data_IF_056770742061
#
_entry.id   IF_056770742061
#
_cell.length_a   1.000
_cell.length_b   1.000
_cell.length_c   1.000
_cell.angle_alpha   90.00
_cell.angle_beta   90.00
_cell.angle_gamma   90.00
#
_symmetry.space_group_name_H-M   'P 1'
#
loop_
_entity.id
_entity.type
_entity.pdbx_description
1 polymer ?
#
# COMPACT_ATOMS: atom_id res chain seq x y z
N UNK A 1 -24.32 -15.90 -4.14
CA UNK A 1 -24.22 -15.02 -2.93
C UNK A 1 -23.45 -15.86 -2.09
N UNK A 2 -22.54 -15.28 -0.97
CA UNK A 2 -21.40 -16.28 -0.17
C UNK A 2 -22.61 -16.44 0.76
N UNK A 3 -22.49 -17.73 1.47
CA UNK A 3 -23.44 -18.05 2.46
C UNK A 3 -23.71 -17.30 3.75
N UNK A 4 -22.80 -16.19 4.00
CA UNK A 4 -22.37 -15.51 4.83
C UNK A 4 -23.60 -14.62 5.07
N UNK A 5 -24.10 -14.11 3.77
CA UNK A 5 -25.56 -13.18 3.43
C UNK A 5 -27.04 -13.83 3.66
N UNK A 6 -26.92 -14.69 3.26
CA UNK A 6 -28.34 -15.14 3.77
C UNK A 6 -28.89 -16.02 5.22
N UNK A 7 -29.80 -15.10 5.93
CA UNK A 7 -29.72 -15.69 7.47
C UNK A 7 -30.15 -16.73 7.84
N UNK A 8 -30.58 -17.35 6.08
CA UNK A 8 -31.61 -19.10 6.74
C UNK A 8 -30.27 -20.31 6.70
N UNK A 9 -29.10 -19.70 6.18
CA UNK A 9 -28.00 -20.46 6.23
C UNK A 9 -27.03 -21.07 7.14
N UNK A 10 -26.64 -22.29 7.16
CA UNK A 10 -25.92 -22.93 8.43
C UNK A 10 -24.97 -22.03 8.99
N UNK A 11 -24.17 -21.30 7.68
CA UNK A 11 -22.87 -20.38 8.04
C UNK A 11 -23.51 -19.48 8.83
N UNK A 12 -24.08 -18.41 8.52
CA UNK A 12 -25.05 -17.35 8.67
C UNK A 12 -25.23 -17.86 10.16
N UNK A 13 -26.24 -18.63 10.15
CA UNK A 13 -26.73 -19.05 12.05
C UNK A 13 -25.25 -19.51 12.90
N UNK A 14 -24.05 -19.96 12.39
CA UNK A 14 -23.00 -20.38 13.08
C UNK A 14 -22.33 -19.34 13.58
N UNK A 15 -22.37 -18.60 12.92
CA UNK A 15 -21.40 -16.65 12.65
C UNK A 15 -22.27 -15.40 13.34
N UNK A 16 -23.56 -15.96 13.50
CA UNK A 16 -24.47 -15.39 14.22
C UNK A 16 -23.98 -15.51 16.01
N UNK A 17 -24.48 -16.80 15.90
CA UNK A 17 -24.07 -17.49 17.21
C UNK A 17 -22.28 -16.98 18.00
N UNK A 18 -21.69 -17.41 17.05
CA UNK A 18 -20.62 -16.65 17.51
C UNK A 18 -20.06 -15.35 17.90
N UNK A 19 -20.64 -14.67 17.22
CA UNK A 19 -20.74 -13.08 16.89
C UNK A 19 -21.30 -12.85 18.92
N UNK A 20 -22.90 -12.69 18.83
CA UNK A 20 -23.61 -12.95 19.99
C UNK A 20 -22.79 -13.34 21.38
N UNK A 21 -21.78 -14.29 21.27
CA UNK A 21 -20.76 -14.85 22.09
C UNK A 21 -20.01 -14.22 22.30
N UNK A 22 -19.31 -13.35 21.20
CA UNK A 22 -17.96 -12.55 21.32
C UNK A 22 -18.30 -11.19 21.59
N UNK A 23 -19.67 -10.47 21.46
CA UNK A 23 -19.95 -9.54 21.70
C UNK A 23 -20.76 -9.25 22.85
N UNK A 24 -21.70 -10.14 23.65
CA UNK A 24 -21.98 -9.93 25.05
C UNK A 24 -21.72 -9.23 26.07
N UNK A 25 -20.28 -9.24 26.39
CA UNK A 25 -19.93 -8.33 27.35
C UNK A 25 -19.13 -6.74 26.68
N UNK A 26 -19.56 -6.53 25.91
CA UNK A 26 -19.32 -5.53 25.25
C UNK A 26 -19.68 -4.42 25.58
N UNK A 27 -18.84 -3.11 25.94
CA UNK A 27 -19.21 -2.30 26.47
C UNK A 27 -19.82 -1.17 25.26
N UNK A 28 -21.29 -1.21 25.56
CA UNK A 28 -21.72 -0.30 24.72
C UNK A 28 -21.69 1.38 24.30
N UNK A 29 -20.98 1.54 25.65
CA UNK A 29 -20.40 2.60 25.33
C UNK A 29 -18.87 3.30 24.71
N UNK A 30 -18.57 2.05 24.34
CA UNK A 30 -17.48 2.28 23.69
C UNK A 30 -17.51 2.38 21.92
N UNK A 31 -18.49 2.38 21.71
CA UNK A 31 -18.98 2.72 20.38
C UNK A 31 -18.94 4.26 20.45
N UNK A 32 -19.71 4.70 21.32
CA UNK A 32 -19.90 6.30 21.51
C UNK A 32 -18.61 7.35 21.44
N UNK A 33 -17.97 6.57 21.96
CA UNK A 33 -16.21 7.10 21.50
C UNK A 33 -15.48 6.84 20.21
N UNK A 34 -15.79 5.98 19.09
CA UNK A 34 -15.56 6.88 17.73
C UNK A 34 -15.93 7.59 17.55
N UNK A 35 -14.72 8.24 16.58
CA UNK A 35 -14.41 9.10 15.50
C UNK A 35 -14.97 8.50 14.47
N UNK A 36 -15.69 9.21 13.55
CA UNK A 36 -16.35 9.25 12.37
C UNK A 36 -15.80 7.74 11.45
N UNK A 37 -14.15 8.23 11.27
CA UNK A 37 -13.47 7.66 10.63
C UNK A 37 -13.43 5.91 11.45
N UNK A 38 -13.31 5.80 12.86
CA UNK A 38 -12.92 4.57 13.75
C UNK A 38 -14.10 3.93 13.39
N UNK A 39 -15.30 4.75 13.06
CA UNK A 39 -16.30 3.80 13.17
C UNK A 39 -16.73 3.32 11.92
N UNK A 40 -16.13 3.91 10.71
CA UNK A 40 -16.43 3.69 9.49
C UNK A 40 -15.54 2.37 9.17
N UNK A 41 -14.22 2.79 9.85
CA UNK A 41 -13.11 1.39 9.60
C UNK A 41 -13.40 0.34 10.63
N UNK A 42 -14.30 0.12 11.63
CA UNK A 42 -14.95 -0.62 12.26
C UNK A 42 -15.71 -1.38 11.63
N UNK A 43 -16.83 -0.53 10.56
CA UNK A 43 -17.88 -1.22 10.01
C UNK A 43 -17.44 -2.16 8.67
N UNK A 44 -16.57 -1.32 7.90
CA UNK A 44 -15.92 -2.35 7.24
C UNK A 44 -14.76 -3.52 7.05
N UNK A 45 -14.03 -3.22 8.40
CA UNK A 45 -13.34 -4.64 8.95
C UNK A 45 -13.91 -5.83 9.45
N UNK A 46 -15.53 -5.44 9.84
CA UNK A 46 -16.16 -6.91 10.64
C UNK A 46 -16.36 -7.89 9.78
N UNK A 47 -16.24 -9.01 10.23
CA UNK A 47 -16.70 -10.56 9.74
C UNK A 47 -17.73 -10.40 9.34
N UNK A 48 -18.43 -10.49 10.35
CA UNK A 48 -19.82 -11.03 10.62
C UNK A 48 -20.49 -9.24 11.84
N UNK A 49 -21.80 -8.84 11.31
CA UNK A 49 -22.21 -9.24 10.01
C UNK A 49 -21.51 -9.23 9.33
N UNK A 50 -21.76 -9.11 7.55
CA UNK A 50 -21.19 -8.95 6.44
C UNK A 50 -21.37 -7.16 6.68
N UNK A 51 -20.35 -6.44 5.80
CA UNK A 51 -20.30 -5.07 5.99
C UNK A 51 -21.38 -4.62 4.89
N UNK A 52 -22.45 -4.04 5.00
CA UNK A 52 -22.87 -3.52 3.74
C UNK A 52 -22.64 -2.48 2.65
N UNK A 53 -21.99 -3.00 2.02
CA UNK A 53 -21.85 -2.57 -0.02
C UNK A 53 -22.36 -1.05 -0.33
N UNK A 54 -23.92 -1.06 -0.01
CA UNK A 54 -24.60 -0.29 -0.92
C UNK A 54 -24.01 1.42 -0.79
N UNK A 55 -23.29 1.47 0.33
CA UNK A 55 -22.93 3.07 0.05
C UNK A 55 -21.67 2.89 -0.49
N UNK A 56 -20.73 2.03 -0.77
CA UNK A 56 -19.39 2.39 -1.14
C UNK A 56 -19.60 2.80 -3.01
N UNK A 57 -18.30 3.78 -3.54
CA UNK A 57 -18.72 4.27 -4.18
C UNK A 57 -17.99 2.80 -5.69
N UNK A 58 -18.55 2.63 -6.46
CA UNK A 58 -18.44 1.54 -7.34
C UNK A 58 -18.48 1.70 -8.68
N UNK A 59 -17.55 2.59 -8.92
CA UNK A 59 -18.01 2.92 -10.83
C UNK A 59 -17.43 2.14 -11.65
N UNK A 60 -16.91 0.96 -11.26
CA UNK A 60 -17.30 -0.62 -12.41
C UNK A 60 -18.99 -0.35 -12.71
N UNK A 61 -19.68 0.04 -11.67
CA UNK A 61 -21.08 -0.40 -12.28
C UNK A 61 -21.53 0.64 -13.43
N UNK A 62 -20.43 1.68 -13.75
CA UNK A 62 -20.89 2.27 -14.62
C UNK A 62 -20.51 2.09 -16.52
N UNK A 63 -19.54 0.64 -15.97
CA UNK A 63 -18.80 0.06 -17.53
C UNK A 63 -20.01 -0.67 -17.77
N UNK A 64 -20.51 -0.80 -19.15
CA UNK A 64 -21.33 -1.52 -19.63
C UNK A 64 -20.78 -3.03 -20.05
N UNK A 65 -19.80 -3.07 -20.31
CA UNK A 65 -18.82 -4.29 -20.12
C UNK A 65 -18.80 -5.29 -19.36
N UNK A 66 -19.53 -4.70 -18.29
CA UNK A 66 -19.51 -5.61 -17.23
C UNK A 66 -20.87 -5.79 -16.18
N UNK A 67 -21.77 -5.51 -17.56
CA UNK A 67 -23.14 -5.93 -16.92
C UNK A 67 -23.64 -7.04 -16.31
N UNK A 68 -23.06 -8.34 -17.06
CA UNK A 68 -23.31 -9.80 -16.53
C UNK A 68 -22.67 -10.05 -15.27
N UNK A 69 -21.69 -9.46 -14.67
CA UNK A 69 -20.78 -9.07 -13.50
C UNK A 69 -21.79 -8.51 -12.08
N UNK A 70 -22.05 -7.71 -12.44
CA UNK A 70 -22.90 -7.08 -12.00
C UNK A 70 -24.24 -7.70 -11.62
N UNK A 71 -24.74 -8.17 -11.99
CA UNK A 71 -26.16 -8.89 -12.25
C UNK A 71 -25.84 -10.65 -11.83
N UNK A 72 -24.86 -10.73 -11.47
CA UNK A 72 -23.79 -11.76 -10.52
C UNK A 72 -23.63 -11.20 -9.12
N UNK A 73 -23.60 -10.23 -8.90
CA UNK A 73 -23.25 -9.74 -7.39
C UNK A 73 -21.68 -9.79 -7.24
N UNK A 74 -21.20 -9.64 -8.53
CA UNK A 74 -19.81 -8.73 -8.40
C UNK A 74 -19.37 -7.61 -7.85
N UNK A 75 -20.32 -6.89 -8.28
CA UNK A 75 -20.07 -5.34 -8.45
C UNK A 75 -21.09 -5.03 -7.38
N UNK A 76 -21.34 -4.56 -5.74
CA UNK A 76 -22.01 -4.08 -5.36
C UNK A 76 -22.52 -2.84 -4.84
N UNK A 77 -21.41 -1.97 -5.17
CA UNK A 77 -21.47 -0.47 -4.26
C UNK A 77 -22.93 0.56 -5.19
N UNK A 78 -22.51 1.61 -5.24
CA UNK A 78 -23.46 2.63 -5.39
C UNK A 78 -22.65 3.73 -6.82
N UNK A 79 -23.02 4.26 -6.95
CA UNK A 79 -22.68 5.85 -7.59
C UNK A 79 -23.33 6.85 -6.84
N UNK A 80 -23.37 6.80 -5.60
CA UNK A 80 -24.50 8.00 -4.53
C UNK A 80 -23.07 9.10 -4.38
N UNK A 81 -21.55 8.54 -4.17
CA UNK A 81 -20.73 10.08 -4.15
C UNK A 81 -20.67 10.52 -5.32
N UNK A 82 -20.61 11.88 -5.18
CA UNK A 82 -20.43 12.83 -6.34
C UNK A 82 -19.23 12.31 -6.57
N UNK A 83 -19.22 12.28 -8.57
CA UNK A 83 -17.78 12.21 -9.14
C UNK A 83 -18.30 13.11 -10.34
N UNK A 84 -16.71 13.51 -10.97
CA UNK A 84 -16.99 13.95 -12.41
C UNK A 84 -16.11 13.08 -12.95
N UNK A 85 -16.57 13.17 -14.22
CA UNK A 85 -16.36 12.34 -15.38
C UNK A 85 -14.85 13.17 -16.09
N UNK A 86 -14.14 12.47 -15.75
CA UNK A 86 -12.69 13.80 -16.50
C UNK A 86 -12.20 12.94 -18.05
N UNK A 87 -12.28 11.66 -17.90
CA UNK A 87 -12.08 10.95 -19.28
C UNK A 87 -13.10 9.93 -19.46
N UNK A 88 -12.83 8.88 -20.61
CA UNK A 88 -13.43 7.15 -20.61
C UNK A 88 -13.02 6.37 -19.31
N UNK A 89 -12.32 6.84 -18.78
CA UNK A 89 -12.28 5.82 -17.69
C UNK A 89 -11.37 6.39 -16.60
N UNK A 90 -11.76 8.24 -16.20
CA UNK A 90 -11.12 8.93 -15.36
C UNK A 90 -12.03 9.48 -14.78
N UNK A 91 -11.80 9.21 -13.00
CA UNK A 91 -13.16 10.03 -12.14
C UNK A 91 -12.67 10.73 -10.97
N UNK A 92 -12.68 12.27 -11.00
CA UNK A 92 -12.38 13.02 -9.63
C UNK A 92 -13.65 12.93 -8.94
N UNK A 93 -13.19 13.30 -7.33
CA UNK A 93 -14.20 13.23 -6.78
C UNK A 93 -13.88 14.93 -5.94
N UNK A 94 -15.07 15.68 -6.37
CA UNK A 94 -14.87 17.12 -6.14
C UNK A 94 -14.73 17.52 -4.67
N UNK A 95 -15.06 16.28 -3.73
CA UNK A 95 -14.98 16.72 -2.09
C UNK A 95 -13.46 16.00 -1.55
N UNK A 96 -13.15 15.96 -2.62
CA UNK A 96 -11.72 15.44 -2.12
C UNK A 96 -11.16 15.64 -3.16
N UNK A 97 -10.28 17.09 -3.27
CA UNK A 97 -9.03 18.07 -4.43
C UNK A 97 -8.16 16.60 -4.57
N UNK A 98 -7.63 16.72 -5.87
CA UNK A 98 -6.33 15.95 -6.30
C UNK A 98 -6.41 14.20 -6.12
N UNK A 99 -7.94 13.81 -5.73
CA UNK A 99 -8.17 11.94 -5.77
C UNK A 99 -9.17 11.72 -7.25
N UNK A 100 -8.34 11.21 -7.81
CA UNK A 100 -8.62 10.78 -9.07
C UNK A 100 -8.52 8.91 -8.96
N UNK A 101 -9.98 8.41 -9.58
CA UNK A 101 -9.83 6.94 -9.53
C UNK A 101 -9.58 6.69 -11.23
N UNK A 102 -8.69 5.69 -11.63
CA UNK A 102 -8.74 5.33 -12.74
C UNK A 102 -9.30 3.38 -12.68
N UNK A 103 -10.50 3.18 -12.98
CA UNK A 103 -10.97 2.07 -12.56
C UNK A 103 -10.56 1.17 -13.75
N UNK A 104 -9.96 0.13 -14.03
CA UNK A 104 -9.46 -0.85 -14.58
C UNK A 104 -8.03 -0.47 -16.14
N UNK A 105 -7.35 0.60 -14.99
CA UNK A 105 -6.41 1.53 -15.69
C UNK A 105 -5.61 0.53 -17.06
N UNK A 106 -5.35 -0.51 -16.15
CA UNK A 106 -4.55 -1.55 -17.00
C UNK A 106 -4.93 -2.87 -17.46
N UNK A 107 -4.73 -3.40 -18.46
CA UNK A 107 -5.49 -4.90 -19.27
C UNK A 107 -4.74 -6.25 -18.27
N UNK A 108 -6.10 -6.48 -17.87
CA UNK A 108 -5.37 -8.49 -17.64
C UNK A 108 -4.26 -9.42 -17.49
N UNK A 109 -3.69 -8.71 -18.79
CA UNK A 109 -2.18 -9.31 -19.15
C UNK A 109 -1.33 -8.55 -18.21
N UNK A 110 -0.98 -7.37 -18.40
CA UNK A 110 -0.29 -6.17 -17.70
C UNK A 110 -0.77 -6.72 -16.13
N UNK A 111 -1.59 -6.71 -15.77
CA UNK A 111 -1.90 -7.17 -14.21
C UNK A 111 -1.30 -8.23 -13.72
N UNK A 112 -0.85 -9.84 -14.59
CA UNK A 112 -0.51 -10.98 -14.57
C UNK A 112 0.66 -10.76 -14.21
N UNK A 113 1.24 -9.98 -15.31
CA UNK A 113 2.62 -9.90 -15.42
C UNK A 113 3.38 -8.91 -14.31
N UNK A 114 2.38 -7.89 -13.57
CA UNK A 114 3.01 -6.81 -12.38
C UNK A 114 2.89 -7.42 -11.66
N UNK A 115 1.61 -8.40 -11.05
CA UNK A 115 1.81 -9.44 -9.63
C UNK A 115 2.83 -10.42 -10.05
N UNK A 116 3.39 -10.91 -11.14
CA UNK A 116 4.53 -12.02 -10.93
C UNK A 116 6.29 -11.38 -10.93
N UNK A 117 6.14 -10.17 -11.55
CA UNK A 117 7.07 -9.14 -11.54
C UNK A 117 7.09 -8.35 -10.04
N UNK A 118 6.22 -8.38 -9.19
CA UNK A 118 6.30 -8.09 -7.68
C UNK A 118 6.72 -9.30 -6.79
N UNK A 119 6.36 -10.24 -7.31
CA UNK A 119 6.63 -11.34 -6.41
C UNK A 119 7.87 -12.31 -6.58
N UNK A 120 8.41 -11.88 -7.61
CA UNK A 120 9.61 -12.58 -8.90
C UNK A 120 10.62 -11.81 -8.75
N UNK A 121 10.72 -10.69 -8.86
CA UNK A 121 11.57 -10.08 -9.42
C UNK A 121 11.78 -8.44 -8.36
N UNK A 122 10.75 -8.01 -7.92
CA UNK A 122 10.59 -6.68 -6.96
C UNK A 122 10.77 -6.76 -5.62
N UNK A 123 10.30 -8.43 -5.41
CA UNK A 123 10.44 -8.76 -3.65
C UNK A 123 11.87 -9.66 -3.19
N UNK A 124 12.91 -9.75 -4.14
CA UNK A 124 14.30 -10.11 -3.79
C UNK A 124 15.40 -8.85 -3.58
N UNK A 125 16.50 -9.53 -3.15
CA UNK A 125 17.44 -8.38 -2.99
C UNK A 125 18.04 -7.99 -4.23
N UNK A 126 18.77 -6.39 -4.69
CA UNK A 126 18.52 -5.81 -3.44
C UNK A 126 17.86 -5.10 -2.49
N UNK A 127 16.53 -4.94 -2.76
CA UNK A 127 15.01 -4.69 -2.58
C UNK A 127 14.85 -4.85 -1.17
N UNK A 128 14.98 -4.36 0.20
CA UNK A 128 14.72 -5.05 1.65
C UNK A 128 12.81 -5.34 1.74
N UNK A 129 12.88 -6.52 2.16
CA UNK A 129 11.44 -6.84 2.64
C UNK A 129 11.10 -6.47 3.95
N UNK A 130 9.36 -6.86 4.30
CA UNK A 130 9.92 -7.00 6.14
C UNK A 130 9.94 -8.41 6.54
N UNK A 131 10.28 -9.28 5.82
CA UNK A 131 11.25 -11.01 5.91
C UNK A 131 12.72 -10.18 6.70
N UNK A 132 13.60 -9.20 5.78
CA UNK A 132 15.01 -8.80 5.66
C UNK A 132 15.48 -8.46 6.88
N UNK A 133 14.48 -7.95 8.04
CA UNK A 133 14.67 -7.83 9.49
C UNK A 133 15.24 -8.84 10.42
N UNK A 134 13.98 -10.37 10.01
CA UNK A 134 14.00 -11.02 10.65
C UNK A 134 15.07 -12.35 10.44
N UNK A 135 15.28 -12.75 8.79
CA UNK A 135 15.79 -13.99 8.26
C UNK A 135 17.19 -13.46 7.60
N UNK A 136 17.81 -14.87 7.27
CA UNK A 136 19.28 -14.54 5.93
C UNK A 136 18.00 -14.70 5.10
N UNK A 137 17.57 -14.12 3.93
CA UNK A 137 16.74 -14.39 3.00
C UNK A 137 17.48 -14.64 1.69
N UNK A 138 17.37 -15.40 0.69
CA UNK A 138 18.05 -16.05 -0.56
C UNK A 138 17.96 -14.43 -1.32
N UNK A 139 19.38 -14.46 -1.81
CA UNK A 139 19.11 -13.47 -2.83
C UNK A 139 18.37 -13.56 -3.98
N UNK A 140 17.76 -14.89 -4.67
CA UNK A 140 16.88 -14.56 -5.78
C UNK A 140 15.67 -14.50 -5.10
N UNK A 141 15.12 -13.71 -3.85
CA UNK A 141 14.12 -14.12 -3.26
C UNK A 141 13.12 -15.12 -2.81
N UNK A 142 12.39 -15.38 -1.89
CA UNK A 142 11.44 -16.14 -1.07
C UNK A 142 10.39 -16.88 -2.10
N UNK A 143 10.10 -15.91 -2.84
CA UNK A 143 9.27 -16.78 -4.25
C UNK A 143 10.04 -17.62 -5.18
N UNK A 144 10.90 -16.94 -5.93
CA UNK A 144 11.63 -18.17 -6.12
C UNK A 144 12.32 -18.96 -6.34
N UNK A 145 13.11 -18.89 -4.72
CA UNK A 145 13.29 -20.28 -3.86
C UNK A 145 11.97 -21.47 -3.72
N UNK A 146 10.97 -20.73 -2.89
CA UNK A 146 9.51 -21.48 -2.77
C UNK A 146 9.50 -22.22 -4.49
N UNK A 147 9.57 -21.56 -5.92
CA UNK A 147 9.25 -21.96 -6.80
C UNK A 147 10.32 -23.13 -7.17
N UNK A 148 11.62 -22.62 -6.54
CA UNK A 148 12.44 -23.89 -6.78
C UNK A 148 12.47 -25.08 -6.47
N UNK A 149 11.67 -24.74 -4.87
CA UNK A 149 11.61 -26.39 -4.28
C UNK A 149 10.13 -27.16 -4.63
N UNK A 150 9.35 -26.08 -5.18
CA UNK A 150 8.12 -27.37 -6.12
C UNK A 150 8.47 -27.93 -7.07
N UNK A 151 9.62 -27.78 -7.55
CA UNK A 151 10.57 -28.47 -8.79
C UNK A 151 10.71 -29.59 -8.43
N UNK A 152 11.88 -29.21 -7.48
CA UNK A 152 13.12 -30.06 -6.44
C UNK A 152 13.13 -30.30 -4.98
N UNK A 153 12.63 -30.96 -4.38
CA UNK A 153 12.00 -31.27 -3.06
C UNK A 153 12.60 -30.66 -1.97
N UNK A 154 14.31 -30.07 -2.20
CA UNK A 154 14.49 -29.64 -1.58
C UNK A 154 14.32 -28.16 -1.02
N UNK A 155 13.27 -28.46 0.30
CA UNK A 155 13.11 -27.19 0.72
C UNK A 155 13.64 -26.21 2.23
N UNK A 156 14.71 -25.51 1.35
CA UNK A 156 15.91 -25.45 2.37
C UNK A 156 15.47 -24.29 3.68
N UNK A 157 15.46 -24.92 4.88
CA UNK A 157 14.96 -24.16 5.70
C UNK A 157 16.06 -22.85 6.04
N UNK A 158 15.18 -21.82 5.87
CA UNK A 158 15.71 -20.29 6.27
C UNK A 158 15.75 -19.92 8.17
N UNK A 159 17.11 -19.23 8.08
CA UNK A 159 17.56 -19.24 9.46
C UNK A 159 17.26 -17.91 10.15
N UNK A 160 16.85 -17.59 11.13
CA UNK A 160 16.56 -16.38 11.86
C UNK A 160 17.43 -15.75 11.93
N UNK A 161 17.91 -14.35 12.02
CA UNK A 161 18.90 -13.52 12.04
C UNK A 161 19.54 -13.26 13.89
N UNK A 162 18.21 -13.78 14.36
CA UNK A 162 18.47 -13.54 15.88
C UNK A 162 19.41 -14.84 16.54
N UNK A 163 19.25 -15.68 15.83
CA UNK A 163 20.09 -17.01 16.24
C UNK A 163 21.56 -16.66 15.94
N UNK A 164 21.90 -15.88 15.42
CA UNK A 164 23.59 -15.34 15.85
C UNK A 164 23.63 -14.01 16.98
N UNK A 165 24.90 -14.36 17.34
CA UNK A 165 24.78 -13.01 18.64
C UNK A 165 24.85 -11.53 17.61
N UNK A 166 23.55 -11.20 17.51
CA UNK A 166 23.06 -9.55 17.28
C UNK A 166 23.20 -9.19 18.64
N UNK A 167 24.54 -8.82 18.81
CA UNK A 167 25.05 -7.28 20.03
C UNK A 167 23.58 -6.25 19.05
N UNK A 168 22.69 -6.00 18.86
CA UNK A 168 21.68 -4.87 18.86
C UNK A 168 21.66 -4.40 20.40
N UNK A 169 21.79 -2.95 20.79
CA UNK A 169 21.23 -2.92 21.34
C UNK A 169 19.73 -2.22 21.69
N UNK A 170 19.24 -3.68 22.18
CA UNK A 170 17.43 -3.56 22.00
C UNK A 170 17.18 -2.67 23.08
N UNK A 171 16.05 -1.79 22.67
CA UNK A 171 15.27 -0.43 23.17
C UNK A 171 14.75 -1.16 23.86
N UNK A 172 14.81 -0.90 25.02
CA UNK A 172 14.24 -2.01 26.13
C UNK A 172 12.31 -1.77 26.11
N UNK A 173 11.76 -2.66 26.03
CA UNK A 173 10.04 -3.10 25.63
C UNK A 173 9.22 -2.26 26.30
N UNK A 174 8.59 -0.80 25.52
CA UNK A 174 8.16 0.14 26.30
C UNK A 174 7.05 0.07 25.44
N UNK A 175 6.15 1.59 25.38
CA UNK A 175 4.85 1.84 24.68
C UNK A 175 5.32 2.12 23.34
N UNK A 176 4.73 1.61 22.13
CA UNK A 176 5.16 2.63 20.60
C UNK A 176 5.13 4.27 21.28
N UNK A 177 6.34 4.94 20.88
CA UNK A 177 6.70 6.42 20.92
C UNK A 177 5.63 6.55 19.80
N UNK A 178 5.18 7.91 19.54
CA UNK A 178 4.88 8.64 18.28
C UNK A 178 5.80 9.08 17.56
N UNK A 179 6.16 8.84 16.84
CA UNK A 179 7.19 9.44 15.91
C UNK A 179 6.71 10.56 15.30
N UNK A 180 6.72 12.19 15.27
CA UNK A 180 6.26 13.28 15.14
C UNK A 180 7.21 14.02 14.26
N UNK A 181 7.64 13.54 13.15
CA UNK A 181 8.71 14.09 12.40
C UNK A 181 8.36 15.94 11.81
N UNK A 182 9.60 16.67 11.86
CA UNK A 182 9.25 17.92 11.37
C UNK A 182 9.06 18.04 9.73
N UNK A 183 7.86 18.51 9.27
CA UNK A 183 7.80 18.17 7.62
C UNK A 183 9.17 18.54 7.08
N UNK A 184 9.74 17.79 5.61
CA UNK A 184 10.62 18.24 4.83
C UNK A 184 10.54 19.54 3.98
N UNK A 185 11.29 20.57 4.31
CA UNK A 185 11.70 21.98 3.78
C UNK A 185 13.23 21.67 3.27
N UNK A 186 13.62 23.11 2.43
CA UNK A 186 14.69 23.41 2.17
C UNK A 186 15.66 23.60 3.15
N UNK A 187 15.08 24.01 4.30
CA UNK A 187 16.04 24.32 5.16
C UNK A 187 16.42 23.01 5.88
N UNK A 188 15.39 22.00 5.96
CA UNK A 188 15.44 21.07 7.02
C UNK A 188 15.81 19.92 6.78
N UNK A 189 16.02 19.46 5.35
CA UNK A 189 16.66 18.80 4.42
C UNK A 189 18.00 18.29 4.68
N UNK A 190 18.90 18.81 5.02
CA UNK A 190 20.01 18.29 5.13
C UNK A 190 20.21 17.68 6.64
N UNK A 191 19.38 18.44 7.92
CA UNK A 191 18.98 17.52 8.72
C UNK A 191 18.85 16.28 8.87
N UNK A 192 17.32 15.82 8.06
CA UNK A 192 16.85 14.91 7.55
C UNK A 192 17.27 13.82 6.88
N UNK A 193 18.36 14.12 6.15
CA UNK A 193 19.26 13.34 5.36
C UNK A 193 19.86 12.66 6.18
N UNK A 194 20.88 13.73 6.66
CA UNK A 194 21.96 13.14 7.76
C UNK A 194 21.25 12.63 9.23
N UNK A 195 20.35 12.38 9.51
CA UNK A 195 19.57 11.82 10.60
C UNK A 195 19.87 10.09 10.29
N UNK A 196 20.62 9.67 11.63
CA UNK A 196 21.12 8.26 11.55
C UNK A 196 19.89 7.19 11.60
N UNK A 197 19.51 6.09 11.09
CA UNK A 197 19.07 4.84 10.54
C UNK A 197 19.07 3.78 10.83
N UNK A 198 19.56 3.54 12.22
CA UNK A 198 20.15 2.03 12.66
C UNK A 198 19.29 1.38 12.16
N UNK A 199 19.68 -0.26 11.78
CA UNK A 199 19.07 -1.11 11.78
C UNK A 199 17.64 -1.77 12.74
N UNK A 200 16.80 -1.98 11.82
CA UNK A 200 16.01 -2.65 13.28
C UNK A 200 16.41 -3.64 13.38
N UNK A 201 16.24 -4.02 14.36
CA UNK A 201 16.42 -5.75 15.78
C UNK A 201 15.82 -7.02 15.35
N UNK A 202 16.29 -7.93 14.82
CA UNK A 202 15.41 -9.08 14.41
C UNK A 202 14.74 -9.26 15.76
N UNK A 203 13.40 -9.49 15.13
CA UNK A 203 12.86 -10.75 16.57
C UNK A 203 13.06 -11.91 17.26
N UNK A 204 13.61 -11.73 18.13
CA UNK A 204 13.77 -12.87 19.37
C UNK A 204 12.93 -14.08 19.44
N UNK A 205 11.60 -14.51 18.56
CA UNK A 205 10.45 -14.72 18.77
C UNK A 205 10.75 -15.68 17.24
N UNK A 206 11.37 -15.56 16.12
CA UNK A 206 11.21 -16.29 15.21
C UNK A 206 11.90 -17.30 15.45
N UNK A 207 11.46 -18.83 14.61
CA UNK A 207 12.05 -19.52 14.45
C UNK A 207 12.43 -19.97 13.08
N UNK A 208 13.02 -20.75 12.51
CA UNK A 208 13.44 -21.24 11.65
C UNK A 208 12.32 -21.97 10.42
N UNK A 209 11.83 -21.56 9.30
CA UNK A 209 11.40 -21.72 8.86
C UNK A 209 11.73 -21.86 7.01
N UNK A 210 10.63 -22.65 6.16
CA UNK A 210 10.81 -22.57 5.02
C UNK A 210 10.31 -21.61 4.06
N UNK A 211 10.55 -21.65 2.93
CA UNK A 211 10.32 -20.67 2.20
C UNK A 211 8.76 -20.73 1.68
N UNK A 212 8.25 -21.97 2.12
CA UNK A 212 6.90 -22.11 1.66
C UNK A 212 5.96 -21.31 2.75
N UNK A 213 6.51 -21.24 4.18
CA UNK A 213 5.86 -20.76 5.19
C UNK A 213 6.40 -19.09 5.19
N UNK A 214 7.29 -18.41 4.65
CA UNK A 214 7.86 -17.47 4.81
C UNK A 214 6.85 -16.86 3.41
N UNK A 215 6.44 -17.23 2.47
CA UNK A 215 5.90 -16.50 1.06
C UNK A 215 4.24 -15.61 1.59
N UNK A 216 3.79 -16.68 2.78
CA UNK A 216 2.56 -15.95 3.31
C UNK A 216 2.92 -14.83 4.51
N UNK A 217 4.29 -14.62 4.93
CA UNK A 217 4.47 -13.61 5.51
C UNK A 217 5.60 -12.60 4.96
N UNK A 218 5.17 -12.76 3.81
CA UNK A 218 5.83 -11.39 2.93
C UNK A 218 4.89 -9.99 3.00
N UNK A 219 4.79 -9.06 3.23
CA UNK A 219 4.13 -7.73 3.72
C UNK A 219 4.53 -6.34 2.73
N UNK A 220 5.43 -6.17 2.50
CA UNK A 220 5.76 -5.15 1.60
C UNK A 220 7.54 -5.88 1.01
N UNK A 221 7.54 -5.10 -0.10
CA UNK A 221 8.94 -4.93 -0.60
C UNK A 221 9.18 -3.87 -0.97
N UNK A 222 10.46 -2.63 -0.94
CA UNK A 222 11.33 -1.26 -1.01
C UNK A 222 10.44 -1.45 -2.57
N UNK A 223 11.18 -0.07 -3.20
CA UNK A 223 11.23 0.11 -4.53
C UNK A 223 12.23 1.86 -4.66
N UNK A 224 12.95 2.20 -5.28
CA UNK A 224 13.81 3.00 -5.05
C UNK A 224 14.17 3.57 -3.80
N UNK A 225 13.82 5.11 -3.35
CA UNK A 225 14.20 5.49 -2.16
C UNK A 225 13.81 4.45 -1.17
N UNK A 226 14.88 3.73 -0.32
CA UNK A 226 14.39 2.93 1.04
C UNK A 226 13.84 3.66 1.88
N UNK A 227 12.54 3.56 2.46
CA UNK A 227 11.69 4.34 3.64
C UNK A 227 12.45 3.28 4.91
N UNK A 228 12.59 3.97 5.85
CA UNK A 228 13.14 3.80 7.07
C UNK A 228 11.80 3.85 7.67
N UNK A 229 10.82 2.71 8.17
CA UNK A 229 9.66 2.46 8.72
C UNK A 229 10.13 2.95 10.41
N UNK A 230 11.23 2.84 11.20
CA UNK A 230 11.50 3.29 12.22
C UNK A 230 11.60 4.98 12.49
N UNK A 231 12.22 5.68 11.99
CA UNK A 231 12.66 6.89 11.49
C UNK A 231 11.16 7.70 10.83
N UNK A 232 10.31 6.82 10.55
CA UNK A 232 9.55 7.36 9.22
C UNK A 232 10.00 8.42 8.09
N UNK A 233 11.46 8.23 7.46
CA UNK A 233 11.89 8.72 6.46
C UNK A 233 12.61 8.13 5.49
N UNK A 234 13.47 8.56 4.63
CA UNK A 234 13.66 7.63 3.48
C UNK A 234 15.32 8.04 4.06
N UNK A 235 15.93 6.89 3.71
CA UNK A 235 17.31 7.10 3.92
C UNK A 235 18.31 6.98 2.52
N UNK A 236 18.66 7.88 2.37
CA UNK A 236 19.43 8.56 1.11
C UNK A 236 20.65 7.59 1.36
N UNK A 237 21.65 7.36 2.23
CA UNK A 237 22.82 7.15 2.42
C UNK A 237 22.31 5.83 1.99
N UNK A 238 21.83 5.06 1.48
CA UNK A 238 21.44 3.69 0.76
C UNK A 238 21.59 3.91 -0.65
N UNK A 239 21.82 5.01 -1.16
CA UNK A 239 21.71 5.44 -2.62
C UNK A 239 20.32 5.30 -3.04
N UNK A 240 19.98 5.54 -4.59
CA UNK A 240 18.73 5.07 -4.97
C UNK A 240 18.76 3.85 -5.72
N UNK A 241 17.46 3.14 -5.35
CA UNK A 241 17.30 1.63 -5.83
C UNK A 241 17.00 1.90 -7.08
N UNK A 242 16.70 0.69 -8.12
CA UNK A 242 16.51 0.50 -9.07
C UNK A 242 15.09 1.31 -9.02
N UNK A 243 14.30 1.78 -10.14
CA UNK A 243 12.57 1.40 -10.64
C UNK A 243 12.79 0.65 -11.53
N UNK A 244 12.55 -0.20 -11.92
CA UNK A 244 12.12 -0.78 -13.12
C UNK A 244 11.00 -0.39 -14.15
N UNK A 245 11.72 -0.20 -15.46
CA UNK A 245 11.50 0.74 -16.32
C UNK A 245 9.28 0.26 -16.52
N UNK A 246 9.10 -1.19 -16.27
CA UNK A 246 7.75 -1.33 -16.60
C UNK A 246 6.94 -0.62 -15.28
N UNK A 247 6.88 -0.47 -14.44
CA UNK A 247 6.47 0.13 -13.64
C UNK A 247 6.33 1.95 -13.67
N UNK A 248 7.76 2.20 -13.71
CA UNK A 248 8.43 3.84 -14.64
C UNK A 248 7.66 4.33 -15.20
N UNK A 249 7.12 3.73 -16.47
CA UNK A 249 6.02 3.84 -17.48
C UNK A 249 4.78 4.04 -17.04
N UNK A 250 4.61 3.22 -16.33
CA UNK A 250 3.07 3.11 -16.02
C UNK A 250 2.40 4.09 -15.06
N UNK A 251 3.28 4.32 -14.09
CA UNK A 251 3.00 5.56 -12.89
C UNK A 251 2.70 6.72 -14.10
N UNK A 252 4.10 6.88 -14.90
CA UNK A 252 4.17 8.19 -15.94
C UNK A 252 2.98 8.35 -16.55
N UNK A 253 2.26 7.50 -17.00
CA UNK A 253 1.09 6.47 -18.09
C UNK A 253 -0.32 7.30 -17.41
N UNK A 254 -0.35 6.69 -16.17
CA UNK A 254 -1.28 7.35 -15.12
C UNK A 254 -1.56 8.74 -14.83
N UNK A 255 -0.62 9.23 -14.40
CA UNK A 255 -0.27 10.64 -14.20
C UNK A 255 -0.58 11.66 -15.29
N UNK A 256 0.12 11.18 -16.80
CA UNK A 256 0.01 11.98 -17.98
C UNK A 256 -1.90 11.97 -18.89
N UNK A 257 -2.21 10.61 -17.87
CA UNK A 257 -3.63 10.44 -18.52
C UNK A 257 -4.92 11.45 -18.06
N UNK A 258 -4.49 11.73 -17.04
CA UNK A 258 -5.23 13.20 -16.11
C UNK A 258 -4.91 14.10 -16.42
N UNK A 259 -6.02 14.51 -16.55
CA UNK A 259 -6.74 16.31 -16.97
C UNK A 259 -6.39 16.85 -15.51
N UNK A 260 -5.38 17.53 -15.22
CA UNK A 260 -5.23 18.15 -13.42
C UNK A 260 -5.90 19.62 -13.73
N UNK A 261 -6.03 19.87 -15.41
CA UNK A 261 -6.56 20.84 -15.04
C UNK A 261 -7.94 20.64 -14.12
N UNK A 262 -8.58 20.38 -14.95
CA UNK A 262 -10.41 20.02 -14.97
C UNK A 262 -9.90 19.31 -13.62
N UNK A 263 -9.37 18.63 -12.36
CA UNK A 263 -9.46 18.25 -11.21
C UNK A 263 -9.34 19.43 -10.23
N UNK A 264 -8.04 20.42 -10.82
CA UNK A 264 -8.22 21.85 -10.13
C UNK A 264 -9.16 22.81 -10.69
N UNK A 265 -10.04 22.87 -11.31
CA UNK A 265 -10.21 24.07 -11.94
C UNK A 265 -11.13 25.00 -10.91
N UNK A 266 -12.07 24.39 -10.05
CA UNK A 266 -12.75 25.51 -8.82
C UNK A 266 -11.86 25.40 -7.95
N UNK A 267 -10.59 24.65 -7.80
CA UNK A 267 -10.13 25.28 -6.50
C UNK A 267 -9.29 26.01 -6.49
N UNK A 268 -9.35 27.41 -5.52
CA UNK A 268 -8.84 28.37 -5.12
C UNK A 268 -7.93 28.05 -4.07
N UNK A 269 -7.12 26.98 -4.22
CA UNK A 269 -6.13 26.65 -3.10
C UNK A 269 -4.49 28.12 -3.12
N UNK A 270 -4.32 28.27 -1.66
CA UNK A 270 -2.88 28.85 -1.58
C UNK A 270 -2.14 28.06 -2.01
N UNK A 271 -1.23 28.17 -2.74
CA UNK A 271 -0.21 26.96 -3.37
C UNK A 271 1.12 27.91 -2.64
N UNK A 272 1.32 28.70 -2.33
CA UNK A 272 2.91 29.56 -1.86
C UNK A 272 2.74 30.60 -2.69
N UNK A 273 4.33 31.15 -2.35
CA UNK A 273 4.85 31.39 -3.78
C UNK A 273 5.40 31.01 -5.06
N UNK A 274 5.25 29.41 -5.16
CA UNK A 274 5.66 28.51 -6.33
C UNK A 274 4.45 28.19 -7.05
N UNK A 275 4.27 28.46 -8.14
CA UNK A 275 3.26 27.83 -9.29
C UNK A 275 2.80 26.50 -8.65
N UNK A 276 1.39 25.96 -8.70
CA UNK A 276 1.11 24.75 -8.64
C UNK A 276 1.40 23.78 -9.56
N UNK A 277 2.56 22.91 -8.63
CA UNK A 277 3.24 21.51 -9.47
C UNK A 277 2.75 20.82 -10.03
N UNK A 278 1.82 20.71 -9.82
CA UNK A 278 0.70 19.90 -10.52
C UNK A 278 0.81 20.07 -12.42
N UNK A 279 0.78 21.51 -12.76
CA UNK A 279 1.02 21.98 -13.86
C UNK A 279 1.97 21.36 -15.17
N UNK A 280 2.96 21.34 -14.49
CA UNK A 280 3.87 20.53 -15.00
C UNK A 280 4.10 18.87 -15.11
N UNK A 281 3.43 18.12 -14.16
CA UNK A 281 3.27 16.69 -14.27
C UNK A 281 3.21 15.79 -15.38
N UNK A 282 2.52 15.95 -16.18
CA UNK A 282 3.06 15.45 -17.77
C UNK A 282 4.05 15.69 -18.16
N UNK A 283 4.82 16.25 -17.28
CA UNK A 283 5.97 16.80 -18.51
C UNK A 283 7.52 16.08 -17.31
N UNK A 284 6.78 16.66 -16.17
CA UNK A 284 8.04 16.28 -14.93
C UNK A 284 8.06 15.29 -14.17
N UNK A 285 6.77 14.58 -14.10
CA UNK A 285 6.62 13.11 -12.83
C UNK A 285 7.73 12.30 -13.37
N UNK A 286 7.94 12.12 -14.63
CA UNK A 286 9.22 10.93 -15.00
C UNK A 286 10.65 11.73 -14.56
N UNK A 287 10.47 13.00 -14.47
CA UNK A 287 12.34 13.20 -14.44
C UNK A 287 12.74 13.58 -12.74
N UNK A 288 11.56 13.29 -11.66
CA UNK A 288 12.39 13.04 -10.26
C UNK A 288 12.71 11.31 -10.33
N UNK A 289 12.37 11.05 -11.03
CA UNK A 289 12.75 9.26 -11.40
C UNK A 289 14.23 9.33 -11.69
N UNK A 290 14.61 10.28 -12.55
CA UNK A 290 16.29 10.20 -13.36
C UNK A 290 16.69 11.32 -12.54
N UNK A 291 17.60 11.10 -11.79
CA UNK A 291 18.35 12.26 -11.28
C UNK A 291 19.28 12.85 -12.25
N UNK A 292 18.49 13.98 -13.15
CA UNK A 292 19.46 15.01 -13.77
C UNK A 292 19.65 16.17 -12.51
N UNK A 293 20.61 16.35 -11.98
CA UNK A 293 21.44 17.44 -11.60
C UNK A 293 20.65 18.66 -12.25
N UNK A 294 19.29 19.42 -11.84
CA UNK A 294 19.26 20.73 -12.04
C UNK A 294 20.94 21.35 -11.89
N UNK A 295 21.42 21.57 -12.74
CA UNK A 295 22.46 22.77 -13.24
C UNK A 295 22.30 23.81 -12.39
N UNK A 296 22.45 23.98 -11.27
CA UNK A 296 22.38 25.83 -10.93
C UNK A 296 22.10 26.95 -11.94
N UNK A 297 20.92 27.24 -12.32
CA UNK A 297 20.91 28.79 -12.58
C UNK A 297 19.60 29.17 -12.28
N UNK A 298 19.51 29.91 -11.10
CA UNK A 298 18.65 30.80 -10.95
C UNK A 298 17.48 29.95 -9.83
N UNK A 299 17.11 30.41 -8.92
CA UNK A 299 16.56 31.76 -8.34
C UNK A 299 16.95 31.67 -6.74
N UNK A 300 17.48 32.78 -6.35
CA UNK A 300 17.62 33.31 -5.25
C UNK A 300 16.39 33.52 -4.70
#
# INVERSE_FOLDING_TARGET
MSPLHDPSSPAYKKANRLFKKATKHRDPLLELEWTPFRAAEKKFKARFPPPDLSDVLDLATLDPGREQEIQQGVWHGSTTVQYTRLSKNAYAVPHIPGLVILPSFIAPEMQRDLIRWSLSEQARHPNETNLDIHYHLPQNGIWNTWLSSRKDPIDITIEPKATQEFQANHEPPGPRKLINNIPATPDTFTSISTTPKPPQAPSATVKPAFPSELIHKLRWANIGWYYHWGTKQYDFTKGKGAIDQRLRNLCRDAVATVDWKQVYIDIHANWGEDEPGWMSWNETYGKYFVGHQHTNSHFF
#
